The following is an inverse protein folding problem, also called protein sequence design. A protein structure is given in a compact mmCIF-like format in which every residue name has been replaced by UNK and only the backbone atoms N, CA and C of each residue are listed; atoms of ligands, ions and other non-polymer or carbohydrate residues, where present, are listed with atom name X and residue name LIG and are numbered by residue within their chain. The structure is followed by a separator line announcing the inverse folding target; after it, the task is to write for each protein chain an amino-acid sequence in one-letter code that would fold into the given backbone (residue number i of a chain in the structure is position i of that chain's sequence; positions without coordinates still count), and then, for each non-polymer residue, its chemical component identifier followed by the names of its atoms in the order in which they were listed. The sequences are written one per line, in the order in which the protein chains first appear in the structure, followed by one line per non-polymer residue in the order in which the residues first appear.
data_IF_881553667084
#
_entry.id   IF_881553667084
#
_cell.length_a   1.000
_cell.length_b   1.000
_cell.length_c   1.000
_cell.angle_alpha   90.00
_cell.angle_beta   90.00
_cell.angle_gamma   90.00
#
_symmetry.space_group_name_H-M   'P 1'
#
loop_
_entity.id
_entity.type
_entity.pdbx_description
1 polymer ?
#
# COMPACT_ATOMS: atom_id res chain seq x y z
N UNK A 1 -17.59 63.06 -30.08
CA UNK A 1 -16.21 62.69 -30.25
C UNK A 1 -15.99 61.83 -30.56
N UNK A 2 -15.46 61.60 -32.06
CA UNK A 2 -14.87 60.85 -32.97
C UNK A 2 -14.21 59.32 -32.48
N UNK A 3 -13.78 58.50 -33.13
CA UNK A 3 -14.62 57.40 -33.07
C UNK A 3 -14.50 56.06 -33.19
N UNK A 4 -15.20 54.89 -33.21
CA UNK A 4 -14.55 53.55 -33.61
C UNK A 4 -14.17 53.68 -35.26
N UNK A 5 -12.92 52.51 -34.77
CA UNK A 5 -12.04 52.00 -36.08
C UNK A 5 -11.95 50.58 -36.42
N UNK A 6 -13.09 50.69 -37.34
CA UNK A 6 -12.99 49.05 -38.33
C UNK A 6 -11.42 48.77 -39.14
N UNK A 7 -12.21 47.67 -39.56
CA UNK A 7 -11.17 47.04 -40.50
C UNK A 7 -9.63 46.33 -40.45
N UNK A 8 -9.43 45.70 -40.88
CA UNK A 8 -9.47 44.79 -42.36
C UNK A 8 -8.80 43.62 -42.58
N UNK A 9 -9.34 42.72 -43.15
CA UNK A 9 -8.20 41.67 -43.59
C UNK A 9 -7.27 42.45 -44.70
N UNK A 10 -5.82 41.71 -45.13
CA UNK A 10 -5.14 41.90 -46.45
C UNK A 10 -4.96 40.52 -46.87
N UNK A 11 -5.22 40.05 -47.75
CA UNK A 11 -4.89 39.21 -48.85
C UNK A 11 -4.17 40.17 -49.23
N UNK A 12 -2.71 39.51 -49.24
CA UNK A 12 -1.51 39.80 -50.16
C UNK A 12 -0.71 38.74 -50.68
N UNK A 13 -0.05 38.19 -51.68
CA UNK A 13 0.86 37.43 -51.79
C UNK A 13 2.27 38.01 -51.56
N UNK A 14 3.11 37.41 -51.19
CA UNK A 14 4.32 37.32 -51.55
C UNK A 14 5.06 36.09 -51.78
N UNK A 15 5.40 35.83 -52.95
CA UNK A 15 6.38 35.31 -53.12
C UNK A 15 7.65 35.24 -53.16
N UNK A 16 8.11 34.31 -51.97
CA UNK A 16 9.45 34.74 -51.97
C UNK A 16 10.14 32.90 -51.96
N UNK A 17 10.45 33.39 -53.20
CA UNK A 17 11.22 32.29 -53.89
C UNK A 17 12.27 31.84 -52.67
N UNK A 18 12.81 30.73 -52.16
CA UNK A 18 14.10 30.26 -51.16
C UNK A 18 13.41 28.87 -51.83
N UNK A 19 14.03 28.39 -52.59
CA UNK A 19 14.59 26.58 -52.90
C UNK A 19 14.70 26.46 -51.50
N UNK A 20 14.81 25.48 -50.83
CA UNK A 20 15.30 24.83 -49.75
C UNK A 20 16.68 23.76 -50.79
N UNK A 21 18.03 23.98 -50.22
CA UNK A 21 19.00 23.65 -51.22
C UNK A 21 18.82 22.29 -51.36
N UNK A 22 19.63 21.72 -52.26
CA UNK A 22 19.61 20.40 -53.05
C UNK A 22 20.21 19.83 -51.95
N UNK A 23 20.13 18.96 -50.85
CA UNK A 23 21.15 17.84 -50.05
C UNK A 23 21.27 16.73 -50.80
N UNK A 24 22.00 16.77 -51.94
CA UNK A 24 22.93 15.30 -52.51
C UNK A 24 23.24 14.96 -51.68
N UNK A 25 22.63 14.57 -50.54
CA UNK A 25 22.74 13.24 -49.91
C UNK A 25 22.64 12.04 -50.43
N UNK A 26 23.53 11.48 -51.35
CA UNK A 26 23.11 9.49 -51.97
C UNK A 26 22.28 9.09 -50.90
N UNK A 27 20.75 9.05 -51.41
CA UNK A 27 20.14 8.54 -50.57
C UNK A 27 20.41 6.71 -50.22
N UNK A 28 20.98 6.31 -51.14
CA UNK A 28 21.28 4.68 -50.63
C UNK A 28 22.13 4.78 -49.26
N UNK A 29 23.47 5.77 -49.00
CA UNK A 29 24.37 6.20 -48.18
C UNK A 29 23.28 6.35 -46.79
N UNK A 30 22.67 6.90 -46.73
CA UNK A 30 21.77 7.39 -45.74
C UNK A 30 21.08 6.12 -45.06
N UNK A 31 21.01 5.92 -46.21
CA UNK A 31 20.05 4.02 -45.56
C UNK A 31 20.80 3.07 -45.33
N UNK A 32 22.08 3.08 -45.51
CA UNK A 32 23.54 2.03 -45.06
C UNK A 32 23.35 2.69 -43.59
N UNK A 33 23.90 4.09 -43.58
CA UNK A 33 23.88 4.79 -41.94
C UNK A 33 22.61 4.45 -41.52
N UNK A 34 21.58 4.33 -41.58
CA UNK A 34 20.17 4.29 -40.67
C UNK A 34 20.53 2.69 -40.20
N UNK A 35 20.70 1.91 -40.67
CA UNK A 35 20.72 0.35 -40.83
C UNK A 35 21.98 0.38 -39.86
N UNK A 36 22.92 0.96 -40.19
CA UNK A 36 24.15 0.79 -38.78
C UNK A 36 23.76 1.34 -37.33
N UNK A 37 23.29 2.68 -37.32
CA UNK A 37 22.37 2.88 -36.16
C UNK A 37 21.42 1.87 -35.64
N UNK A 38 20.71 0.87 -36.68
CA UNK A 38 19.76 0.31 -36.31
C UNK A 38 20.48 -1.23 -35.68
N UNK A 39 21.74 -1.48 -36.26
CA UNK A 39 22.72 -2.61 -35.73
C UNK A 39 23.25 -2.21 -34.60
N UNK A 40 23.74 -1.19 -34.08
CA UNK A 40 24.36 -0.50 -32.94
C UNK A 40 23.16 -0.28 -31.93
N UNK A 41 21.83 -0.23 -32.53
CA UNK A 41 20.78 -0.23 -31.26
C UNK A 41 20.52 -1.54 -30.73
N UNK A 42 20.20 -2.26 -31.84
CA UNK A 42 20.35 -3.98 -31.71
C UNK A 42 21.28 -4.59 -30.63
N UNK A 43 22.89 -3.84 -30.52
CA UNK A 43 23.71 -3.97 -29.60
C UNK A 43 23.78 -3.79 -27.89
N UNK A 44 22.75 -2.98 -28.17
CA UNK A 44 22.42 -2.47 -26.58
C UNK A 44 21.10 -2.49 -26.12
N UNK A 45 20.16 -3.85 -26.69
CA UNK A 45 18.72 -3.99 -26.18
C UNK A 45 18.84 -5.31 -25.84
N UNK A 46 18.36 -5.68 -24.82
CA UNK A 46 18.03 -6.18 -24.21
C UNK A 46 16.95 -7.38 -24.32
N UNK A 47 16.79 -8.95 -24.58
CA UNK A 47 16.18 -9.80 -25.15
C UNK A 47 16.11 -9.40 -26.88
N UNK A 48 15.87 -8.64 -27.10
CA UNK A 48 15.71 -8.49 -28.18
C UNK A 48 17.18 -8.21 -29.33
N UNK A 49 17.32 -8.00 -28.67
CA UNK A 49 18.81 -7.11 -29.66
C UNK A 49 19.31 -7.80 -30.52
N UNK A 50 19.33 -9.57 -30.39
CA UNK A 50 19.80 -10.25 -31.06
C UNK A 50 19.39 -10.20 -32.74
N UNK A 51 17.41 -10.21 -32.64
CA UNK A 51 17.45 -10.24 -33.82
C UNK A 51 17.30 -8.98 -34.76
N UNK A 52 17.29 -8.04 -34.15
CA UNK A 52 17.72 -6.69 -34.42
C UNK A 52 18.63 -6.32 -35.31
N UNK A 53 19.74 -6.49 -34.68
CA UNK A 53 21.49 -6.66 -34.53
C UNK A 53 21.60 -7.67 -35.94
N UNK A 54 20.70 -8.82 -36.01
CA UNK A 54 20.94 -9.67 -37.24
C UNK A 54 20.37 -9.53 -38.41
N UNK A 55 19.34 -9.07 -38.41
CA UNK A 55 18.55 -7.90 -39.12
C UNK A 55 19.27 -7.07 -40.41
N UNK A 56 19.25 -6.31 -39.22
CA UNK A 56 19.72 -5.04 -39.45
C UNK A 56 21.82 -4.90 -40.00
N UNK A 57 22.43 -6.00 -39.84
CA UNK A 57 23.63 -6.35 -40.54
C UNK A 57 23.12 -7.02 -41.95
N UNK A 58 22.29 -8.18 -41.92
CA UNK A 58 22.33 -8.52 -42.96
C UNK A 58 22.05 -7.62 -44.06
N UNK A 59 21.03 -6.51 -43.99
CA UNK A 59 20.79 -5.73 -44.78
C UNK A 59 21.67 -4.55 -44.94
N UNK A 60 22.50 -4.09 -43.95
CA UNK A 60 24.26 -3.16 -44.30
C UNK A 60 24.95 -4.03 -45.18
N UNK A 61 24.90 -5.51 -44.93
CA UNK A 61 25.85 -6.28 -45.72
C UNK A 61 25.37 -6.48 -47.76
N UNK A 62 23.86 -6.41 -47.35
CA UNK A 62 23.48 -6.34 -48.83
C UNK A 62 23.49 -5.20 -49.43
N UNK A 63 22.97 -3.93 -49.09
CA UNK A 63 23.06 -2.38 -49.25
C UNK A 63 24.41 -2.11 -49.95
N UNK A 64 25.47 -2.18 -49.00
CA UNK A 64 27.16 -1.84 -49.21
C UNK A 64 27.43 -3.15 -50.51
N UNK A 65 26.84 -4.13 -50.65
CA UNK A 65 27.51 -4.67 -52.43
C UNK A 65 26.98 -4.43 -53.14
N UNK A 66 25.71 -3.45 -53.01
CA UNK A 66 24.70 -3.14 -54.12
C UNK A 66 25.75 -1.72 -54.91
N UNK A 67 25.98 -1.31 -53.69
CA UNK A 67 26.71 0.21 -53.41
C UNK A 67 28.20 0.03 -54.12
N UNK A 68 28.88 -0.76 -53.97
CA UNK A 68 29.90 -1.64 -54.18
C UNK A 68 30.06 -1.55 -55.92
N UNK A 69 28.78 -2.74 -56.63
CA UNK A 69 28.60 -2.65 -57.62
C UNK A 69 28.15 -1.57 -58.90
N UNK A 70 27.29 -0.84 -58.03
CA UNK A 70 27.37 0.20 -58.95
C UNK A 70 26.40 1.40 -58.01
N UNK A 71 27.22 2.72 -58.50
CA UNK A 71 26.80 3.70 -57.59
C UNK A 71 25.92 4.55 -57.89
N UNK A 72 24.59 4.47 -57.37
CA UNK A 72 24.09 5.95 -57.10
C UNK A 72 22.49 5.53 -58.19
N UNK A 73 22.24 4.91 -58.75
CA UNK A 73 20.75 4.34 -59.58
C UNK A 73 19.17 4.77 -58.40
N UNK A 74 18.51 5.28 -59.27
CA UNK A 74 16.99 5.38 -58.37
C UNK A 74 16.35 3.89 -57.96
N UNK A 75 16.57 3.01 -58.71
CA UNK A 75 15.73 1.84 -58.22
C UNK A 75 16.54 1.36 -57.33
N UNK A 76 17.92 1.78 -56.83
CA UNK A 76 18.87 0.86 -55.64
C UNK A 76 17.79 1.61 -54.42
N UNK A 77 17.78 2.79 -54.91
CA UNK A 77 17.38 3.61 -53.81
C UNK A 77 15.81 3.62 -53.38
N UNK A 78 15.24 3.61 -54.39
CA UNK A 78 13.84 2.83 -53.75
C UNK A 78 14.32 1.40 -52.94
N UNK A 79 14.67 0.39 -53.52
CA UNK A 79 15.08 -0.56 -52.47
C UNK A 79 15.75 -0.83 -51.57
N UNK A 80 16.68 0.17 -51.28
CA UNK A 80 17.34 0.64 -50.05
C UNK A 80 16.13 1.03 -48.89
N UNK A 81 15.53 1.88 -49.40
CA UNK A 81 14.52 2.90 -49.11
C UNK A 81 13.39 1.67 -48.16
N UNK A 82 12.89 1.02 -49.21
CA UNK A 82 11.70 0.03 -48.26
C UNK A 82 12.67 -1.26 -47.10
N UNK A 83 13.80 -1.38 -47.24
CA UNK A 83 14.22 -2.10 -46.43
C UNK A 83 14.25 -1.94 -45.68
N UNK A 84 14.92 -0.31 -45.55
CA UNK A 84 15.04 0.49 -44.10
C UNK A 84 14.51 0.87 -43.17
N UNK A 85 12.98 0.92 -43.77
CA UNK A 85 11.39 0.90 -43.45
C UNK A 85 11.16 -0.08 -42.55
N UNK A 86 11.46 -1.95 -43.35
CA UNK A 86 11.16 -2.72 -42.58
C UNK A 86 12.17 -2.79 -41.50
N UNK A 87 13.07 -2.61 -40.92
CA UNK A 87 14.53 -2.25 -40.30
C UNK A 87 13.89 -1.72 -38.89
N UNK A 88 13.77 -0.29 -39.31
CA UNK A 88 13.02 0.27 -38.36
C UNK A 88 11.71 0.25 -37.87
N UNK A 89 11.17 -0.70 -38.34
CA UNK A 89 9.96 -1.05 -37.81
C UNK A 89 10.04 -2.22 -36.74
N UNK A 90 10.95 -3.10 -36.96
CA UNK A 90 11.01 -3.96 -35.76
C UNK A 90 12.47 -2.90 -34.91
N UNK A 91 13.11 -2.34 -35.41
CA UNK A 91 14.02 -1.78 -34.55
C UNK A 91 13.01 -0.71 -33.23
N UNK A 92 11.65 0.32 -33.82
CA UNK A 92 11.06 0.97 -32.58
C UNK A 92 10.76 -0.10 -31.96
N UNK A 93 9.91 -1.36 -32.51
CA UNK A 93 9.20 -2.13 -32.06
C UNK A 93 9.77 -2.71 -30.35
N UNK A 94 11.20 -2.95 -30.78
CA UNK A 94 12.34 -3.20 -29.63
C UNK A 94 12.95 -2.97 -28.39
N UNK A 95 12.96 -0.98 -28.93
CA UNK A 95 13.06 -0.13 -28.07
C UNK A 95 11.92 -0.03 -27.17
N UNK A 96 10.69 -0.51 -27.21
CA UNK A 96 9.64 -0.17 -26.72
C UNK A 96 9.37 -1.06 -25.84
N UNK A 97 9.94 -2.48 -26.27
CA UNK A 97 10.11 -3.51 -25.36
C UNK A 97 10.62 -3.80 -24.19
N UNK A 98 12.18 -3.34 -24.68
CA UNK A 98 13.58 -2.78 -23.43
C UNK A 98 12.85 -2.18 -22.06
N UNK A 99 11.82 -1.73 -21.66
CA UNK A 99 10.88 -1.30 -20.61
C UNK A 99 10.58 -2.50 -20.26
N UNK A 100 10.36 -3.34 -21.09
CA UNK A 100 9.13 -4.62 -19.87
C UNK A 100 9.58 -5.99 -19.84
N UNK A 101 9.90 -6.61 -19.30
CA UNK A 101 10.87 -8.16 -18.84
C UNK A 101 9.78 -9.37 -19.79
N UNK A 102 8.11 -8.49 -18.83
CA UNK A 102 6.97 -9.52 -19.26
C UNK A 102 7.25 -9.50 -20.97
N UNK A 103 7.44 -8.83 -21.92
CA UNK A 103 7.11 -8.95 -23.10
C UNK A 103 7.71 -9.98 -23.65
N UNK A 104 8.37 -10.85 -22.89
CA UNK A 104 9.39 -11.49 -23.99
C UNK A 104 8.51 -12.69 -24.57
N UNK A 105 7.20 -12.78 -24.32
CA UNK A 105 6.24 -13.75 -25.19
C UNK A 105 5.83 -13.18 -26.43
N UNK A 106 5.69 -12.14 -26.45
CA UNK A 106 5.21 -11.25 -27.75
C UNK A 106 6.02 -11.24 -28.52
N UNK A 107 7.71 -11.22 -28.69
CA UNK A 107 8.56 -11.34 -29.29
C UNK A 107 8.50 -12.37 -30.18
N UNK A 108 8.11 -13.40 -30.18
CA UNK A 108 8.28 -14.03 -31.22
C UNK A 108 7.87 -14.10 -32.49
N UNK A 109 6.88 -14.04 -32.83
CA UNK A 109 6.62 -13.74 -34.15
C UNK A 109 6.87 -12.57 -34.78
N UNK A 110 7.29 -11.49 -34.07
CA UNK A 110 8.43 -10.46 -34.67
C UNK A 110 9.98 -10.86 -34.89
N UNK A 111 10.33 -11.74 -33.94
CA UNK A 111 11.54 -12.42 -34.22
C UNK A 111 11.76 -13.41 -35.27
N UNK A 112 10.67 -14.17 -35.09
CA UNK A 112 10.59 -15.50 -36.62
C UNK A 112 10.31 -14.50 -37.56
N UNK A 113 9.45 -13.41 -37.94
CA UNK A 113 9.46 -12.71 -39.44
C UNK A 113 10.84 -11.64 -39.10
N UNK A 114 11.99 -11.94 -38.45
CA UNK A 114 13.22 -11.06 -38.53
C UNK A 114 14.24 -12.46 -39.33
N UNK A 115 14.04 -12.87 -38.68
CA UNK A 115 15.04 -14.43 -39.04
C UNK A 115 15.00 -14.65 -40.49
N UNK A 116 13.62 -15.02 -41.12
CA UNK A 116 12.69 -14.94 -42.19
C UNK A 116 13.76 -14.29 -43.39
N UNK A 117 13.58 -12.87 -43.35
CA UNK A 117 13.92 -11.52 -43.96
C UNK A 117 15.54 -11.82 -43.71
N UNK A 118 16.14 -11.61 -42.62
CA UNK A 118 17.44 -11.99 -42.70
C UNK A 118 17.98 -13.09 -43.62
N UNK A 119 17.47 -14.25 -43.22
CA UNK A 119 17.38 -15.50 -44.15
C UNK A 119 17.64 -14.88 -45.57
N UNK A 120 16.41 -14.64 -45.93
CA UNK A 120 15.86 -14.02 -47.69
C UNK A 120 17.13 -12.40 -47.97
N UNK A 121 17.42 -11.71 -47.45
CA UNK A 121 18.59 -10.72 -47.75
C UNK A 121 20.20 -11.29 -47.51
N UNK A 122 20.19 -12.21 -46.90
CA UNK A 122 21.37 -13.00 -46.95
C UNK A 122 21.25 -13.70 -48.29
N UNK A 123 20.29 -14.41 -48.67
CA UNK A 123 20.21 -15.33 -49.91
C UNK A 123 20.04 -14.61 -51.11
N UNK A 124 19.49 -13.35 -50.94
CA UNK A 124 19.67 -12.42 -52.40
C UNK A 124 20.80 -11.87 -52.30
N UNK A 125 21.94 -11.51 -50.95
CA UNK A 125 23.37 -11.16 -51.61
C UNK A 125 23.79 -12.15 -52.41
N UNK A 126 23.79 -13.64 -51.46
CA UNK A 126 24.69 -14.43 -52.53
C UNK A 126 24.33 -14.50 -53.74
N UNK A 127 22.71 -14.48 -54.18
CA UNK A 127 22.61 -14.23 -55.91
C UNK A 127 23.45 -12.92 -56.14
N UNK A 128 23.36 -12.20 -56.01
CA UNK A 128 23.94 -10.94 -56.83
C UNK A 128 25.20 -10.93 -57.14
N UNK A 129 26.09 -11.75 -55.75
CA UNK A 129 27.56 -12.19 -55.87
C UNK A 129 27.84 -12.96 -56.97
N UNK A 130 27.20 -14.26 -57.12
CA UNK A 130 26.96 -14.92 -57.68
C UNK A 130 26.78 -14.36 -59.32
N UNK A 131 26.10 -14.05 -59.78
CA UNK A 131 25.61 -13.24 -60.80
C UNK A 131 26.89 -12.21 -61.18
N UNK A 132 27.90 -11.44 -60.57
CA UNK A 132 28.70 -10.91 -60.33
C UNK A 132 29.71 -11.66 -61.21
N UNK A 133 29.76 -12.88 -60.49
CA UNK A 133 31.70 -13.57 -60.71
C UNK A 133 30.98 -14.17 -62.05
N UNK A 134 29.71 -14.43 -62.36
CA UNK A 134 29.23 -15.79 -63.25
C UNK A 134 29.47 -14.67 -64.39
N UNK A 135 28.83 -13.57 -64.51
CA UNK A 135 29.24 -12.53 -65.68
C UNK A 135 29.62 -11.71 -65.82
N UNK A 136 30.35 -11.01 -66.68
CA UNK A 136 31.68 -9.69 -66.03
C UNK A 136 30.99 -8.72 -66.26
N UNK A 137 30.46 -8.18 -65.62
CA UNK A 137 29.99 -7.06 -65.33
C UNK A 137 28.43 -6.40 -65.46
N UNK A 138 27.49 -7.47 -66.02
CA UNK A 138 26.46 -7.45 -66.73
C UNK A 138 25.02 -6.37 -65.04
N UNK A 139 25.44 -5.39 -65.24
CA UNK A 139 24.65 -4.97 -63.99
C UNK A 139 23.31 -4.99 -64.00
N UNK A 140 22.99 -5.42 -65.55
CA UNK A 140 21.31 -5.69 -66.20
C UNK A 140 20.91 -6.84 -65.21
N UNK A 141 21.25 -7.96 -65.33
CA UNK A 141 21.09 -9.63 -65.09
C UNK A 141 20.80 -8.75 -63.22
N UNK A 142 21.12 -8.03 -62.75
CA UNK A 142 21.42 -7.87 -61.62
C UNK A 142 20.24 -7.15 -61.28
N UNK A 143 20.05 -5.74 -61.52
CA UNK A 143 18.98 -5.58 -62.12
C UNK A 143 17.60 -6.03 -62.26
N UNK A 144 17.76 -6.80 -63.16
CA UNK A 144 16.72 -7.75 -63.23
C UNK A 144 16.18 -8.83 -62.47
N UNK A 145 16.97 -9.13 -61.27
CA UNK A 145 16.92 -9.66 -60.14
C UNK A 145 15.99 -9.05 -59.50
N UNK A 146 16.34 -8.08 -58.94
CA UNK A 146 16.05 -6.99 -57.80
C UNK A 146 14.58 -6.76 -58.67
N UNK A 147 14.56 -5.98 -59.74
CA UNK A 147 13.20 -5.27 -59.81
C UNK A 147 12.06 -6.77 -60.70
N UNK A 148 12.50 -8.13 -60.16
CA UNK A 148 11.81 -8.84 -60.48
C UNK A 148 10.51 -8.77 -59.15
N UNK A 149 9.53 -9.26 -59.74
CA UNK A 149 7.94 -9.31 -59.04
C UNK A 149 8.69 -10.37 -57.94
N UNK A 150 8.68 -11.05 -57.67
CA UNK A 150 9.25 -12.35 -56.68
C UNK A 150 9.90 -11.48 -55.85
N UNK A 151 10.69 -10.71 -55.83
CA UNK A 151 12.03 -9.97 -55.03
C UNK A 151 10.95 -8.73 -54.26
N UNK A 152 10.24 -8.04 -54.67
CA UNK A 152 9.47 -7.08 -54.86
C UNK A 152 8.31 -7.30 -54.23
N UNK A 153 7.62 -8.26 -54.15
CA UNK A 153 6.64 -8.63 -53.63
C UNK A 153 6.90 -9.19 -52.12
N UNK A 154 8.23 -10.45 -52.15
CA UNK A 154 8.71 -10.91 -51.12
C UNK A 154 8.97 -9.41 -49.58
N UNK A 155 9.64 -8.71 -50.01
CA UNK A 155 9.88 -7.04 -49.50
C UNK A 155 9.00 -6.56 -48.83
N UNK A 156 7.47 -6.44 -49.65
CA UNK A 156 6.39 -6.09 -49.58
C UNK A 156 5.68 -6.75 -48.16
N UNK A 157 5.73 -8.07 -48.84
CA UNK A 157 5.05 -9.10 -47.78
C UNK A 157 5.80 -9.08 -46.34
N UNK A 158 6.89 -9.05 -46.22
CA UNK A 158 7.97 -9.04 -44.91
C UNK A 158 7.64 -7.99 -44.29
N UNK A 159 7.39 -6.07 -45.06
CA UNK A 159 6.84 -5.09 -44.37
C UNK A 159 5.35 -5.75 -43.94
N UNK A 160 4.84 -5.91 -44.41
CA UNK A 160 3.26 -6.11 -44.02
C UNK A 160 3.07 -6.87 -42.98
N UNK A 161 4.16 -8.00 -42.89
CA UNK A 161 4.22 -9.08 -41.65
C UNK A 161 5.22 -8.60 -41.12
N UNK A 162 5.72 -7.44 -40.64
CA UNK A 162 6.60 -7.09 -39.70
C UNK A 162 5.21 -5.79 -39.19
N UNK A 163 4.54 -5.29 -39.55
CA UNK A 163 3.81 -3.88 -39.07
C UNK A 163 2.84 -4.50 -38.91
N UNK A 164 2.23 -6.10 -38.55
CA UNK A 164 1.07 -7.06 -38.07
C UNK A 164 1.94 -7.46 -36.76
N UNK A 165 3.02 -7.91 -36.79
CA UNK A 165 3.87 -8.54 -35.64
C UNK A 165 4.27 -6.98 -34.76
N UNK A 166 4.48 -5.78 -35.20
CA UNK A 166 4.23 -4.94 -34.29
C UNK A 166 2.86 -4.52 -33.53
N UNK A 167 2.41 -4.47 -34.79
CA UNK A 167 0.49 -3.64 -34.33
C UNK A 167 0.36 -4.53 -32.93
N UNK A 168 0.01 -6.22 -32.96
CA UNK A 168 0.34 -6.52 -32.28
C UNK A 168 0.83 -6.73 -30.96
N UNK A 169 2.23 -7.14 -30.80
CA UNK A 169 3.29 -6.52 -29.76
C UNK A 169 2.83 -5.60 -28.98
N UNK A 170 2.30 -4.18 -29.80
CA UNK A 170 2.20 -3.05 -28.90
C UNK A 170 0.74 -3.20 -28.25
N UNK A 171 -0.14 -3.81 -28.85
CA UNK A 171 -1.08 -4.01 -28.32
C UNK A 171 -1.41 -4.90 -27.11
N UNK A 172 -0.44 -5.74 -27.02
CA UNK A 172 -0.09 -6.62 -26.24
C UNK A 172 0.50 -6.24 -25.09
N UNK A 173 1.29 -5.02 -25.03
CA UNK A 173 1.81 -4.24 -24.11
C UNK A 173 0.92 -3.23 -23.01
N UNK A 174 0.01 -2.83 -24.28
CA UNK A 174 -0.48 -1.86 -23.89
C UNK A 174 -1.57 -2.50 -22.91
N UNK A 175 -2.03 -3.65 -23.10
CA UNK A 175 -2.86 -4.60 -22.49
C UNK A 175 -2.45 -4.99 -20.78
N UNK A 176 -0.90 -5.74 -20.64
CA UNK A 176 0.01 -5.37 -19.91
C UNK A 176 -0.08 -4.33 -18.88
N UNK A 177 0.13 -3.30 -19.58
CA UNK A 177 0.39 -2.34 -18.71
C UNK A 177 -1.07 -1.58 -17.51
N UNK A 178 -2.04 -1.73 -18.76
CA UNK A 178 -3.75 -1.74 -18.11
C UNK A 178 -4.08 -2.16 -17.16
N UNK A 179 -3.33 -3.85 -17.12
CA UNK A 179 -3.56 -4.87 -16.37
C UNK A 179 -3.06 -4.50 -14.96
N UNK A 180 -1.62 -4.03 -15.24
CA UNK A 180 -0.77 -3.39 -13.88
C UNK A 180 -1.65 -2.65 -13.48
N UNK A 181 -1.55 -1.32 -13.59
CA UNK A 181 -2.51 -0.08 -13.57
C UNK A 181 -3.57 -0.61 -12.96
N UNK A 182 -4.75 -1.83 -12.92
CA UNK A 182 -5.82 -1.92 -12.77
C UNK A 182 -5.58 -2.50 -11.31
N UNK A 183 -4.29 -3.50 -10.96
CA UNK A 183 -3.53 -4.37 -9.83
C UNK A 183 -3.47 -3.02 -8.72
N UNK A 184 -2.79 -2.03 -9.46
CA UNK A 184 -2.32 -0.94 -8.30
C UNK A 184 -3.14 0.10 -8.00
N UNK A 185 -3.94 0.34 -8.80
CA UNK A 185 -5.32 1.02 -8.48
C UNK A 185 -6.26 0.60 -7.20
N UNK A 186 -6.56 -0.91 -7.67
CA UNK A 186 -7.04 -1.50 -6.41
C UNK A 186 -6.07 -1.96 -5.08
N UNK A 187 -5.27 -1.83 -5.49
CA UNK A 187 -4.40 -2.23 -4.01
C UNK A 187 -4.50 -0.73 -3.25
N UNK A 188 -3.98 0.24 -3.93
CA UNK A 188 -4.35 1.97 -3.57
C UNK A 188 -5.75 2.08 -2.61
N UNK A 189 -6.95 1.93 -3.30
CA UNK A 189 -8.34 1.90 -3.19
C UNK A 189 -8.77 1.13 -1.46
N UNK A 190 -7.54 -0.31 -1.92
CA UNK A 190 -7.99 -1.02 -0.22
C UNK A 190 -6.98 -0.87 0.77
N UNK A 191 -5.76 -0.32 0.59
CA UNK A 191 -5.21 1.07 1.58
C UNK A 191 -6.16 1.99 2.05
N UNK A 192 -6.31 2.82 1.11
CA UNK A 192 -7.24 3.60 1.87
C UNK A 192 -8.75 3.29 2.49
N UNK A 193 -9.14 2.57 2.16
CA UNK A 193 -10.58 1.32 2.59
C UNK A 193 -9.43 0.98 4.42
N UNK A 194 -8.75 0.55 4.58
CA UNK A 194 -8.01 0.34 5.90
C UNK A 194 -7.46 1.43 6.71
N UNK A 195 -7.11 2.42 5.77
CA UNK A 195 -6.68 3.85 6.71
C UNK A 195 -8.35 4.31 7.31
N UNK A 196 -9.39 4.81 6.53
CA UNK A 196 -10.55 5.05 6.84
C UNK A 196 -11.34 4.19 8.56
N UNK A 197 -10.77 2.59 8.35
CA UNK A 197 -11.40 1.81 9.52
C UNK A 197 -10.75 2.39 10.71
N UNK A 198 -8.65 2.06 10.51
CA UNK A 198 -8.31 2.56 11.83
C UNK A 198 -8.42 4.02 12.16
N UNK A 199 -9.09 5.41 11.04
CA UNK A 199 -9.40 6.21 11.75
C UNK A 199 -10.57 5.93 12.26
N UNK A 200 -11.78 5.65 11.89
CA UNK A 200 -13.07 4.84 12.87
C UNK A 200 -12.39 4.45 13.79
N UNK A 201 -11.73 3.29 14.35
CA UNK A 201 -11.26 2.69 15.28
C UNK A 201 -10.41 3.66 16.60
N UNK A 202 -10.03 4.86 15.87
CA UNK A 202 -9.25 5.68 16.56
C UNK A 202 -10.23 6.45 17.54
N UNK A 203 -11.07 6.97 16.41
CA UNK A 203 -12.14 7.62 17.10
C UNK A 203 -12.95 7.12 18.55
N UNK A 204 -13.31 5.86 18.04
CA UNK A 204 -14.21 4.89 19.16
C UNK A 204 -13.27 4.67 20.48
N UNK A 205 -11.90 4.55 20.36
CA UNK A 205 -11.08 4.53 21.17
C UNK A 205 -10.97 6.26 22.12
N UNK A 206 -11.09 7.04 21.62
CA UNK A 206 -11.04 8.37 21.83
C UNK A 206 -12.22 8.51 22.75
N UNK A 207 -13.44 8.20 22.06
CA UNK A 207 -14.60 8.27 22.85
C UNK A 207 -14.75 7.29 24.20
N UNK A 208 -13.95 6.02 23.82
CA UNK A 208 -14.13 5.44 25.04
C UNK A 208 -13.35 5.87 26.41
N UNK A 209 -12.18 6.25 26.06
CA UNK A 209 -11.50 7.01 27.02
C UNK A 209 -12.09 8.52 27.94
N UNK A 210 -12.88 9.20 26.50
CA UNK A 210 -13.20 10.41 27.58
C UNK A 210 -15.22 10.00 27.90
N UNK A 211 -15.22 8.45 27.61
CA UNK A 211 -16.49 8.26 28.55
C UNK A 211 -16.62 7.95 29.97
N UNK A 212 -15.14 7.29 30.27
CA UNK A 212 -15.20 6.90 31.93
C UNK A 212 -15.31 8.59 32.65
N UNK A 213 -16.01 7.95 33.82
CA UNK A 213 -16.33 9.16 34.73
C UNK A 213 -15.11 9.10 35.65
N UNK A 214 -14.17 10.37 35.50
CA UNK A 214 -13.26 10.86 36.74
C UNK A 214 -14.07 10.64 37.91
N UNK A 215 -13.40 9.46 38.21
CA UNK A 215 -13.39 9.21 39.80
C UNK A 215 -12.67 10.03 40.42
N UNK A 216 -12.83 11.06 41.18
CA UNK A 216 -11.54 11.50 42.24
C UNK A 216 -10.74 11.61 41.99
N UNK A 217 -9.50 12.17 41.99
CA UNK A 217 -8.39 12.55 41.78
C UNK A 217 -7.30 12.19 43.17
N UNK A 218 -8.48 11.37 43.82
CA UNK A 218 -7.87 11.00 44.92
C UNK A 218 -7.31 9.29 44.46
N UNK A 219 -7.47 8.86 43.94
CA UNK A 219 -7.12 7.35 43.10
C UNK A 219 -6.77 7.14 41.98
N UNK A 220 -6.28 6.22 41.97
CA UNK A 220 -5.52 5.91 40.42
C UNK A 220 -6.67 4.98 39.78
N UNK A 221 -6.95 5.06 38.30
CA UNK A 221 -8.01 4.67 37.67
C UNK A 221 -7.10 3.50 37.33
N UNK A 222 -6.87 2.22 37.40
CA UNK A 222 -5.64 1.40 36.93
C UNK A 222 -6.85 0.47 35.62
N UNK A 223 -6.11 -0.32 34.48
CA UNK A 223 -6.60 -1.21 33.84
C UNK A 223 -6.18 -2.95 34.32
N UNK A 224 -6.03 -3.59 33.84
CA UNK A 224 -6.38 -5.22 34.20
C UNK A 224 -4.89 -4.93 33.62
N UNK A 225 -4.34 -4.93 32.72
CA UNK A 225 -2.99 -4.99 31.96
C UNK A 225 -2.07 -4.56 32.84
N UNK A 226 -2.29 -3.47 34.11
CA UNK A 226 -1.28 -2.78 35.03
C UNK A 226 -1.12 -3.58 36.25
N UNK A 227 -1.59 -4.76 36.13
CA UNK A 227 -1.67 -5.79 37.11
C UNK A 227 -1.08 -6.93 36.70
N UNK A 228 0.01 -7.47 37.48
CA UNK A 228 0.71 -8.53 37.17
C UNK A 228 0.46 -9.11 38.57
N UNK A 229 0.00 -10.30 38.83
CA UNK A 229 -1.23 -11.05 39.97
C UNK A 229 0.34 -12.24 40.32
N UNK A 230 0.96 -11.97 42.07
CA UNK A 230 1.91 -12.87 42.16
C UNK A 230 0.84 -14.02 42.56
N UNK A 231 0.72 -14.13 43.90
CA UNK A 231 -0.25 -15.15 44.43
C UNK A 231 -1.92 -14.96 44.76
N UNK A 232 -2.59 -15.92 44.40
CA UNK A 232 -4.10 -16.01 45.00
C UNK A 232 -4.42 -16.51 46.16
N UNK A 233 -5.50 -15.55 47.21
CA UNK A 233 -4.70 -16.34 48.54
C UNK A 233 -6.34 -17.08 49.00
N UNK A 234 -7.63 -16.44 48.62
CA UNK A 234 -8.55 -16.40 49.25
C UNK A 234 -9.58 -15.90 48.27
N UNK A 235 -11.00 -17.03 48.15
CA UNK A 235 -11.94 -16.52 47.18
C UNK A 235 -13.19 -16.41 48.22
N UNK A 236 -13.91 -15.37 48.90
CA UNK A 236 -15.20 -15.76 49.39
C UNK A 236 -16.63 -16.26 48.18
N UNK A 237 -17.48 -17.02 48.37
CA UNK A 237 -18.14 -17.02 47.91
C UNK A 237 -19.28 -15.29 48.74
N UNK A 238 -20.23 -14.84 48.24
CA UNK A 238 -21.15 -13.81 47.96
C UNK A 238 -22.81 -14.42 47.69
N UNK A 239 -23.36 -14.84 48.95
CA UNK A 239 -24.55 -15.40 49.25
C UNK A 239 -25.41 -14.19 49.36
N UNK A 240 -26.97 -14.80 48.66
CA UNK A 240 -28.30 -13.90 48.78
C UNK A 240 -29.04 -15.03 49.43
N UNK A 241 -29.88 -14.50 50.65
CA UNK A 241 -31.38 -15.89 50.23
C UNK A 241 -32.28 -15.31 49.38
N UNK A 242 -33.07 -16.14 48.90
CA UNK A 242 -33.63 -15.39 47.44
C UNK A 242 -34.90 -17.28 48.49
N UNK A 243 -36.21 -16.78 48.29
CA UNK A 243 -37.12 -17.60 48.65
C UNK A 243 -36.72 -18.45 49.59
N UNK A 244 -36.02 -18.10 50.65
CA UNK A 244 -35.90 -19.57 52.20
C UNK A 244 -34.65 -20.26 51.52
N UNK A 245 -33.64 -20.15 50.01
CA UNK A 245 -32.75 -20.82 50.05
C UNK A 245 -31.48 -19.89 49.61
N UNK A 246 -30.20 -20.20 50.22
CA UNK A 246 -29.09 -19.49 50.65
C UNK A 246 -28.62 -19.90 48.91
N UNK A 247 -27.88 -18.89 48.01
CA UNK A 247 -27.91 -18.95 46.53
C UNK A 247 -26.19 -18.59 46.64
N UNK A 248 -25.07 -18.69 46.21
CA UNK A 248 -23.99 -18.23 45.70
C UNK A 248 -24.44 -17.28 44.77
N UNK A 249 -24.27 -16.05 44.54
CA UNK A 249 -24.37 -15.15 43.58
C UNK A 249 -23.58 -14.30 42.86
N UNK A 250 -22.37 -14.20 43.47
CA UNK A 250 -20.61 -13.54 43.00
C UNK A 250 -19.90 -13.80 44.06
N UNK A 251 -18.74 -13.58 43.92
CA UNK A 251 -17.28 -13.99 44.66
C UNK A 251 -16.48 -13.09 44.97
N UNK A 252 -15.41 -12.99 45.85
CA UNK A 252 -14.98 -12.35 46.19
C UNK A 252 -13.34 -12.74 46.29
N UNK A 253 -12.61 -12.14 45.62
CA UNK A 253 -11.15 -12.75 45.57
C UNK A 253 -10.05 -11.88 46.23
N UNK A 254 -9.20 -12.28 46.63
CA UNK A 254 -8.08 -11.68 46.90
C UNK A 254 -6.70 -12.35 47.02
N UNK A 255 -5.67 -11.62 46.13
CA UNK A 255 -4.62 -11.52 46.10
C UNK A 255 -3.31 -10.35 45.62
N UNK A 256 -1.78 -10.90 46.09
CA UNK A 256 -1.28 -10.32 45.72
C UNK A 256 -0.90 -9.81 44.54
N UNK A 257 -0.79 -8.56 44.10
CA UNK A 257 0.34 -8.31 42.67
C UNK A 257 1.20 -7.23 42.72
N UNK A 258 1.77 -7.35 41.71
CA UNK A 258 2.36 -5.95 41.65
C UNK A 258 1.72 -4.74 40.57
N UNK A 259 1.74 -3.28 40.28
CA UNK A 259 1.43 -2.50 39.60
C UNK A 259 2.33 -1.66 38.75
N UNK A 260 2.10 -1.43 37.47
CA UNK A 260 3.05 -0.91 36.83
C UNK A 260 3.60 0.47 37.03
N UNK A 261 2.65 0.95 37.86
CA UNK A 261 2.81 2.43 38.02
C UNK A 261 4.04 2.69 39.53
N UNK A 262 4.00 1.31 40.24
CA UNK A 262 4.57 1.20 41.73
C UNK A 262 5.37 0.00 41.54
N UNK A 263 6.77 0.17 42.07
CA UNK A 263 7.69 -0.74 43.09
C UNK A 263 7.31 -1.59 44.02
N UNK A 264 6.13 -1.50 44.69
CA UNK A 264 5.56 -2.20 45.83
C UNK A 264 4.98 -3.18 45.55
N UNK A 265 4.37 -4.33 46.38
CA UNK A 265 3.60 -5.11 46.37
C UNK A 265 1.91 -4.25 47.08
N UNK A 266 1.14 -4.92 46.16
CA UNK A 266 -0.35 -4.36 46.61
C UNK A 266 -1.20 -5.50 46.38
N UNK A 267 -2.20 -5.35 47.28
CA UNK A 267 -3.47 -6.27 48.01
C UNK A 267 -4.77 -6.12 46.97
N UNK A 268 -5.51 -6.65 46.08
CA UNK A 268 -6.36 -6.54 45.04
C UNK A 268 -7.43 -7.19 45.74
N UNK A 269 -8.28 -6.63 45.64
CA UNK A 269 -9.91 -7.52 45.87
C UNK A 269 -10.58 -7.29 45.02
N UNK A 270 -10.71 -8.69 43.98
CA UNK A 270 -11.51 -8.54 42.83
C UNK A 270 -12.86 -9.51 43.23
N UNK A 271 -13.60 -8.59 42.94
CA UNK A 271 -15.48 -9.08 42.77
C UNK A 271 -15.68 -9.27 41.51
N UNK A 272 -16.61 -10.66 41.70
CA UNK A 272 -17.25 -10.73 40.87
C UNK A 272 -18.76 -11.61 40.77
N UNK A 273 -19.75 -11.56 39.77
CA UNK A 273 -20.89 -11.89 39.74
C UNK A 273 -21.63 -10.58 40.70
N UNK A 274 -23.15 -10.76 40.30
CA UNK A 274 -24.26 -9.65 40.57
C UNK A 274 -23.95 -9.41 41.92
N UNK A 275 -24.21 -10.12 42.70
CA UNK A 275 -23.70 -9.69 44.56
C UNK A 275 -22.74 -9.25 44.60
N UNK A 276 -21.17 -9.86 44.10
CA UNK A 276 -20.15 -9.19 43.97
C UNK A 276 -20.10 -7.77 43.68
N UNK A 277 -20.44 -7.94 42.83
CA UNK A 277 -20.69 -6.13 41.89
C UNK A 277 -21.59 -4.87 43.43
N UNK A 278 -22.45 -5.04 43.62
CA UNK A 278 -23.12 -4.72 44.59
C UNK A 278 -22.36 -4.72 46.17
N UNK A 279 -21.71 -5.55 46.12
CA UNK A 279 -20.33 -5.70 47.52
C UNK A 279 -19.45 -4.71 47.36
N UNK A 280 -18.78 -4.63 45.92
CA UNK A 280 -17.97 -3.82 45.30
C UNK A 280 -18.24 -2.41 45.87
N UNK A 281 -19.20 -1.86 45.24
CA UNK A 281 -19.86 -0.24 45.24
C UNK A 281 -20.38 -0.17 46.71
N UNK A 282 -20.29 -1.15 47.99
CA UNK A 282 -20.43 -0.81 49.60
C UNK A 282 -18.86 -0.46 49.67
N UNK A 283 -17.88 -1.36 49.58
CA UNK A 283 -16.56 -1.34 50.04
C UNK A 283 -15.97 0.30 49.25
N UNK A 284 -16.16 0.14 47.90
CA UNK A 284 -15.90 1.08 47.41
C UNK A 284 -16.40 2.66 48.10
N UNK A 285 -17.53 3.23 48.11
CA UNK A 285 -18.29 3.80 48.99
C UNK A 285 -17.24 4.49 50.35
N UNK A 286 -17.51 2.91 51.41
CA UNK A 286 -16.68 3.04 52.18
C UNK A 286 -14.99 3.75 52.41
N UNK A 287 -14.54 3.56 51.68
CA UNK A 287 -12.68 3.34 51.42
C UNK A 287 -12.95 4.90 50.45
N UNK A 288 -13.21 5.48 49.83
CA UNK A 288 -13.72 6.72 49.00
C UNK A 288 -13.99 7.98 50.31
N UNK A 289 -14.98 7.37 51.53
CA UNK A 289 -15.06 8.43 52.42
C UNK A 289 -14.18 7.99 53.87
N UNK A 290 -13.74 7.02 53.84
CA UNK A 290 -12.46 6.92 55.07
C UNK A 290 -11.54 7.45 55.39
N UNK A 291 -11.45 8.29 56.33
CA UNK A 291 -10.32 9.18 56.44
C UNK A 291 -8.72 8.78 56.53
N UNK A 292 -7.84 9.11 56.06
CA UNK A 292 -6.30 8.20 56.22
C UNK A 292 -6.29 7.86 57.63
N UNK A 293 -6.16 6.54 57.74
CA UNK A 293 -5.68 6.29 59.51
C UNK A 293 -4.07 5.08 59.06
N UNK A 294 -3.74 5.31 60.39
CA UNK A 294 -2.59 4.37 60.48
C UNK A 294 -2.60 2.75 60.27
N UNK A 295 -4.19 2.60 60.85
CA UNK A 295 -4.39 1.26 61.23
C UNK A 295 -5.84 1.14 59.96
N UNK A 296 -5.55 1.63 58.99
CA UNK A 296 -6.81 1.30 58.25
C UNK A 296 -5.77 1.27 56.73
N UNK A 297 -5.73 0.25 55.73
CA UNK A 297 -5.22 -0.05 54.45
C UNK A 297 -6.29 1.07 53.80
N UNK A 298 -5.22 2.03 53.23
CA UNK A 298 -5.34 2.70 52.10
C UNK A 298 -5.69 2.15 50.96
N UNK A 299 -6.52 3.09 50.04
CA UNK A 299 -6.96 2.65 48.47
C UNK A 299 -6.11 3.69 48.11
N UNK A 300 -5.13 2.56 46.93
CA UNK A 300 -4.43 3.23 46.19
C UNK A 300 -4.63 3.60 44.41
N UNK A 301 -6.12 2.76 43.85
CA UNK A 301 -6.34 2.96 42.87
C UNK A 301 -7.73 1.65 42.43
N UNK A 302 -8.27 1.69 41.59
CA UNK A 302 -9.61 0.89 41.15
C UNK A 302 -9.54 0.82 39.55
N UNK A 303 -10.08 -0.32 39.43
CA UNK A 303 -10.12 -1.06 38.68
C UNK A 303 -12.07 -1.19 37.75
N UNK A 304 -12.65 -0.13 37.43
CA UNK A 304 -14.17 -0.17 36.88
C UNK A 304 -14.83 -1.20 36.17
N UNK A 305 -14.19 -2.15 36.17
CA UNK A 305 -14.36 -2.96 34.80
C UNK A 305 -16.07 -3.71 34.94
N UNK A 306 -16.69 -3.65 34.01
CA UNK A 306 -18.47 -4.18 34.26
C UNK A 306 -18.03 -5.67 34.64
N UNK A 307 -16.94 -6.19 34.54
CA UNK A 307 -17.04 -8.31 34.99
C UNK A 307 -16.84 -8.36 36.18
N UNK A 308 -15.66 -7.74 36.14
CA UNK A 308 -14.84 -7.98 37.31
C UNK A 308 -13.80 -6.57 38.10
N UNK A 309 -14.90 -5.68 38.69
CA UNK A 309 -13.98 -4.89 38.62
C UNK A 309 -13.34 -5.19 40.29
N UNK A 310 -12.21 -3.88 40.52
CA UNK A 310 -10.95 -4.13 41.67
C UNK A 310 -10.96 -3.07 42.62
N UNK A 311 -10.36 -3.26 43.74
CA UNK A 311 -10.18 -2.65 44.42
C UNK A 311 -8.39 -2.81 44.71
N UNK A 312 -7.74 -1.73 44.55
CA UNK A 312 -6.12 -1.71 45.48
C UNK A 312 -5.99 -1.17 46.38
N UNK A 313 -5.53 -1.76 47.25
CA UNK A 313 -5.06 -1.76 48.49
C UNK A 313 -3.74 -1.18 48.16
N UNK A 314 -2.88 -0.21 48.84
CA UNK A 314 -1.40 -0.44 50.13
C UNK A 314 -1.40 -1.33 50.74
N UNK A 315 0.09 -2.27 50.90
CA UNK A 315 0.22 -3.37 52.46
C UNK A 315 1.26 -4.22 51.61
N UNK A 316 2.28 -4.55 52.67
CA UNK A 316 3.31 -5.77 52.04
C UNK A 316 2.79 -6.65 52.76
N UNK A 317 3.18 -7.97 52.75
CA UNK A 317 3.17 -8.85 52.80
C UNK A 317 3.71 -9.23 54.70
N UNK A 318 4.74 -8.72 55.01
CA UNK A 318 5.85 -9.15 55.77
C UNK A 318 5.40 -7.99 57.63
N UNK A 319 4.30 -7.44 57.46
CA UNK A 319 3.75 -6.65 58.50
C UNK A 319 2.40 -7.31 59.16
N UNK A 320 2.01 -8.31 59.24
CA UNK A 320 1.31 -9.10 59.75
C UNK A 320 1.20 -10.79 59.59
N UNK A 321 1.31 -11.74 60.56
CA UNK A 321 1.33 -13.41 59.86
C UNK A 321 0.05 -13.64 59.23
N UNK A 322 -0.24 -14.36 58.37
CA UNK A 322 -0.89 -14.86 57.23
C UNK A 322 -2.49 -14.85 57.52
N UNK A 323 -2.23 -16.08 58.97
CA UNK A 323 -3.23 -16.51 59.73
C UNK A 323 -4.67 -15.19 60.80
N UNK A 324 -3.90 -14.23 60.37
CA UNK A 324 -4.66 -13.07 61.60
C UNK A 324 -5.05 -11.73 60.35
N UNK A 325 -4.92 -12.11 59.13
CA UNK A 325 -4.74 -11.32 57.66
C UNK A 325 -6.62 -10.51 57.58
N UNK A 326 -7.30 -11.85 57.20
CA UNK A 326 -9.13 -11.61 57.13
C UNK A 326 -9.80 -10.67 58.36
N UNK A 327 -8.53 -11.11 59.38
CA UNK A 327 -9.56 -10.63 60.84
C UNK A 327 -8.72 -9.17 61.17
N UNK A 328 -8.26 -8.67 60.31
CA UNK A 328 -7.76 -7.13 60.80
C UNK A 328 -8.29 -6.47 59.37
N UNK A 329 -9.04 -6.67 58.41
CA UNK A 329 -9.95 -6.02 57.22
C UNK A 329 -11.20 -6.01 57.51
N UNK A 330 -11.59 -7.21 58.19
CA UNK A 330 -13.28 -6.77 58.29
C UNK A 330 -13.56 -6.29 59.21
N UNK A 331 -13.10 -6.46 60.55
CA UNK A 331 -13.15 -6.26 62.02
C UNK A 331 -13.26 -5.03 62.27
N UNK A 332 -12.43 -3.83 61.75
CA UNK A 332 -12.73 -2.51 61.63
C UNK A 332 -13.58 -1.97 60.49
N UNK A 333 -13.53 -2.74 59.55
CA UNK A 333 -14.82 -2.06 58.34
C UNK A 333 -16.13 -2.51 58.92
N UNK A 334 -16.64 -3.38 59.95
CA UNK A 334 -17.93 -3.45 60.41
C UNK A 334 -17.91 -2.17 61.70
N UNK A 335 -17.00 -1.84 62.32
CA UNK A 335 -17.54 -0.36 62.67
C UNK A 335 -17.37 0.66 61.86
N UNK A 336 -16.54 0.91 61.13
CA UNK A 336 -16.88 2.00 60.47
C UNK A 336 -17.68 2.17 59.12
N UNK A 337 -18.12 0.64 58.53
CA UNK A 337 -19.53 0.65 57.95
C UNK A 337 -20.91 1.47 58.59
N UNK A 338 -20.44 0.95 60.25
CA UNK A 338 -21.90 1.46 61.66
C UNK A 338 -21.53 3.27 61.19
N UNK A 339 -20.39 3.48 61.81
CA UNK A 339 -20.16 4.62 61.99
C UNK A 339 -20.40 5.70 60.49
N UNK A 340 -20.30 5.23 59.58
CA UNK A 340 -20.44 5.94 58.09
C UNK A 340 -21.77 6.00 57.80
N UNK A 341 -22.29 5.10 58.31
CA UNK A 341 -24.31 4.88 58.32
C UNK A 341 -24.80 5.28 59.23
N UNK A 342 -24.06 5.85 60.62
CA UNK A 342 -24.38 6.20 61.77
C UNK A 342 -24.33 8.06 61.29
N UNK A 343 -23.28 8.27 60.93
CA UNK A 343 -23.23 9.54 60.30
C UNK A 343 -23.92 10.24 59.19
N UNK A 344 -24.19 8.99 58.24
CA UNK A 344 -25.80 9.37 57.59
C UNK A 344 -26.90 9.48 57.72
N UNK A 345 -27.35 8.87 59.02
CA UNK A 345 -28.43 8.30 59.49
C UNK A 345 -28.41 9.63 60.73
N UNK A 346 -27.30 10.04 61.68
CA UNK A 346 -27.43 11.43 62.01
C UNK A 346 -27.03 12.88 61.23
N UNK A 347 -27.01 12.80 59.83
CA UNK A 347 -26.85 13.95 59.04
C UNK A 347 -28.34 13.85 58.69
N UNK A 348 -28.97 12.78 58.50
CA UNK A 348 -30.30 13.38 57.91
C UNK A 348 -31.09 13.50 58.69
N UNK A 349 -31.07 12.64 59.94
CA UNK A 349 -31.41 13.45 60.91
C UNK A 349 -31.57 14.84 61.48
N UNK A 350 -30.16 15.57 61.86
CA UNK A 350 -30.11 16.83 61.75
C UNK A 350 -30.87 17.51 60.72
N UNK A 351 -30.93 17.43 59.71
CA UNK A 351 -31.43 17.97 58.29
C UNK A 351 -33.32 18.00 59.05
N UNK A 352 -33.45 16.77 59.98
CA UNK A 352 -34.99 17.05 59.98
C UNK A 352 -35.08 17.67 61.60
N UNK A 353 -34.40 17.93 61.94
CA UNK A 353 -34.80 18.85 63.23
C UNK A 353 -34.61 20.29 63.22
N UNK A 354 -34.37 20.61 62.34
CA UNK A 354 -33.67 22.31 62.09
C UNK A 354 -34.74 23.23 61.22
N UNK A 355 -35.79 22.69 61.45
CA UNK A 355 -37.36 22.80 60.41
C UNK A 355 -38.62 22.83 61.24
N UNK A 356 -38.47 22.59 62.44
CA UNK A 356 -39.06 23.20 63.39
C UNK A 356 -38.57 24.35 64.61
N UNK A 357 -38.14 25.66 63.55
CA UNK A 357 -38.53 26.76 64.39
C UNK A 357 -39.72 27.20 64.65
N UNK A 358 -40.27 27.38 65.84
CA UNK A 358 -41.26 28.02 66.18
C UNK A 358 -41.44 29.26 65.79
N UNK A 359 -42.92 29.22 65.35
CA UNK A 359 -43.46 30.70 65.11
C UNK A 359 -44.43 31.14 66.40
N UNK A 360 -43.82 32.01 66.98
CA UNK A 360 -44.37 32.86 68.16
C UNK A 360 -45.03 34.40 67.32
N UNK A 361 -46.54 34.41 67.66
CA UNK A 361 -47.19 35.59 67.03
C UNK A 361 -48.84 35.34 67.33
N UNK A 362 -49.76 35.86 68.27
CA UNK A 362 -49.93 36.87 69.65
C UNK A 362 -50.58 36.54 70.43
#
# INVERSE_FOLDING_TARGET
MLPAATMRNPTSSLKHNKKPSKISNNSLSASIELLKGAVAVGETLPVAGNFVKGLAGAAVVFLENLERLEKNKDDIQVLAREITEVVIIVRDAAIKMSGEPESIKYVEDLKIACLEFQKFLSDLTTQVIDIERNNVGSWKDIRKLLASRDVQEKINGYRRVMEGARSNLLLSLNLISSTSMTHVLHGVASLQSSQTDLTTIACDIQRDIRARPSTDDKFHNLVYGDIRCRDMWWTNGVYRVVDNKIIEMGQVSNYAADVSTSNRVFVIKEYSGSAGLQKWERDFQVHRTAPRHPNLRQLYGVITSVERPCLVFHGTIDEVPFYKFPTLFDKHLIPLIKSVLYYRYCSVLKFAHTHWGVTFTE
#
